data_IF_227642140734
#
_entry.id   IF_227642140734
#
_cell.length_a   1.000
_cell.length_b   1.000
_cell.length_c   1.000
_cell.angle_alpha   90.00
_cell.angle_beta   90.00
_cell.angle_gamma   90.00
#
_symmetry.space_group_name_H-M   'P 1'
#
loop_
_entity.id
_entity.type
_entity.pdbx_description
1 polymer ?
#
# COMPACT_ATOMS: atom_id res chain seq x y z
N UNK A 1 0.83 -21.05 41.92
CA UNK A 1 1.56 -20.72 40.84
C UNK A 1 0.69 -20.47 39.68
N UNK A 2 -0.53 -19.62 39.52
CA UNK A 2 -1.15 -19.74 37.78
C UNK A 2 -1.41 -18.02 37.82
N UNK A 3 -1.33 -17.36 38.74
CA UNK A 3 -1.45 -15.38 38.72
C UNK A 3 -0.52 -14.90 37.57
N UNK A 4 0.70 -15.62 37.51
CA UNK A 4 1.69 -14.71 36.49
C UNK A 4 1.66 -14.59 35.08
N UNK A 5 0.78 -15.48 34.34
CA UNK A 5 0.60 -15.53 33.13
C UNK A 5 -0.26 -14.69 32.02
N UNK A 6 -1.87 -14.40 33.30
CA UNK A 6 -2.70 -13.62 31.98
C UNK A 6 -2.09 -12.13 32.10
N UNK A 7 -0.87 -11.57 32.94
CA UNK A 7 -0.78 -9.46 32.82
C UNK A 7 -0.15 -9.98 31.34
N UNK A 8 0.90 -10.75 30.54
CA UNK A 8 1.94 -10.56 29.52
C UNK A 8 0.90 -10.54 28.44
N UNK A 9 -0.22 -10.90 28.28
CA UNK A 9 -1.37 -11.17 27.21
C UNK A 9 -2.52 -9.61 27.23
N UNK A 10 -2.44 -9.15 28.40
CA UNK A 10 -3.49 -7.76 28.15
C UNK A 10 -2.54 -7.22 27.85
N UNK A 11 -0.81 -6.88 27.77
CA UNK A 11 -0.48 -5.99 27.89
C UNK A 11 0.23 -5.60 26.38
N UNK A 12 -0.08 -6.95 25.47
CA UNK A 12 0.13 -6.88 24.16
C UNK A 12 -0.76 -6.68 23.44
N UNK A 13 -2.03 -6.82 24.09
CA UNK A 13 -3.51 -6.11 23.27
C UNK A 13 -3.62 -5.08 23.45
N UNK A 14 -3.22 -4.65 24.84
CA UNK A 14 -3.42 -2.82 25.07
C UNK A 14 -2.27 -1.78 24.07
N UNK A 15 -1.32 -2.68 23.21
CA UNK A 15 -0.09 -2.16 22.57
C UNK A 15 -0.64 -1.86 21.09
N UNK A 16 -1.25 -3.31 21.07
CA UNK A 16 -1.82 -3.73 19.56
C UNK A 16 -3.31 -2.60 19.76
N UNK A 17 -4.08 -2.21 20.24
CA UNK A 17 -4.96 -1.19 20.40
C UNK A 17 -4.81 0.47 20.34
N UNK A 18 -3.38 0.78 20.71
CA UNK A 18 -2.78 1.62 20.56
C UNK A 18 -2.03 2.19 19.44
N UNK A 19 -1.50 1.39 19.08
CA UNK A 19 -0.94 1.43 17.85
C UNK A 19 -2.16 1.13 16.52
N UNK A 20 -2.92 1.28 16.76
CA UNK A 20 -4.43 1.10 15.93
C UNK A 20 -4.85 2.82 15.96
N UNK A 21 -5.06 3.02 17.42
CA UNK A 21 -5.70 4.40 17.42
C UNK A 21 -4.57 5.49 17.15
N UNK A 22 -3.22 5.42 17.48
CA UNK A 22 -2.34 6.27 16.74
C UNK A 22 -2.28 6.23 15.39
N UNK A 23 -2.85 5.28 14.46
CA UNK A 23 -2.50 5.00 12.86
C UNK A 23 -3.76 5.85 12.45
N UNK A 24 -4.90 5.26 13.23
CA UNK A 24 -6.19 6.06 12.51
C UNK A 24 -6.33 7.54 13.11
N UNK A 25 -5.50 8.11 13.90
CA UNK A 25 -5.61 9.41 14.40
C UNK A 25 -4.22 9.89 13.10
N UNK A 26 -3.27 9.28 12.88
CA UNK A 26 -2.74 10.08 11.93
C UNK A 26 -3.22 9.44 10.49
N UNK A 27 -3.95 8.40 9.88
CA UNK A 27 -4.43 8.73 8.74
C UNK A 27 -5.76 9.99 8.47
N UNK A 28 -6.41 10.00 9.71
CA UNK A 28 -7.69 10.99 9.77
C UNK A 28 -6.78 12.46 9.91
N UNK A 29 -5.81 12.69 10.44
CA UNK A 29 -4.83 14.29 10.41
C UNK A 29 -4.56 14.29 8.91
N UNK A 30 -4.20 12.86 8.00
CA UNK A 30 -3.68 13.03 7.67
C UNK A 30 -4.66 13.55 5.73
N UNK A 31 -5.95 12.98 6.31
CA UNK A 31 -6.92 12.83 5.50
C UNK A 31 -7.40 14.68 5.39
N UNK A 32 -7.42 15.10 6.89
CA UNK A 32 -7.71 16.44 7.23
C UNK A 32 -7.00 17.54 6.69
N UNK A 33 -5.25 17.03 6.65
CA UNK A 33 -4.39 18.12 5.61
C UNK A 33 -4.28 18.33 4.40
N UNK A 34 -5.07 17.15 3.59
CA UNK A 34 -5.26 17.00 2.30
C UNK A 34 -6.14 17.69 2.20
N UNK A 35 -7.47 17.20 2.63
CA UNK A 35 -8.76 18.29 1.89
C UNK A 35 -9.04 19.03 3.04
N UNK A 36 -8.94 20.15 2.63
CA UNK A 36 -9.49 21.49 3.36
C UNK A 36 -11.14 21.85 3.70
N UNK A 37 -11.61 21.84 4.91
CA UNK A 37 -12.33 21.96 5.29
C UNK A 37 -13.94 21.98 4.45
N UNK A 38 -13.69 23.01 3.34
CA UNK A 38 -14.64 22.79 2.48
C UNK A 38 -14.90 21.88 1.28
N UNK A 39 -13.58 21.35 0.87
CA UNK A 39 -13.70 20.08 0.36
C UNK A 39 -14.06 19.07 0.50
N UNK A 40 -13.91 18.65 1.76
CA UNK A 40 -14.49 17.34 2.21
C UNK A 40 -16.05 17.03 2.72
N UNK A 41 -16.14 18.31 2.66
CA UNK A 41 -18.08 18.52 2.50
C UNK A 41 -18.54 18.68 1.22
N UNK A 42 -18.50 19.06 0.04
CA UNK A 42 -18.29 18.99 -1.07
C UNK A 42 -18.45 17.68 -1.81
N UNK A 43 -17.09 16.82 -1.31
CA UNK A 43 -17.08 15.64 -1.89
C UNK A 43 -18.03 14.79 -1.46
N UNK A 44 -18.39 14.65 -0.01
CA UNK A 44 -19.42 13.94 0.62
C UNK A 44 -20.81 14.18 0.08
N UNK A 45 -21.08 15.74 0.21
CA UNK A 45 -22.03 15.84 -0.86
C UNK A 45 -22.32 15.58 -2.46
N UNK A 46 -20.84 15.63 -3.03
CA UNK A 46 -21.50 15.19 -4.47
C UNK A 46 -21.56 13.51 -4.22
N UNK A 47 -20.85 12.92 -2.99
CA UNK A 47 -21.11 11.15 -3.44
C UNK A 47 -23.05 10.63 -2.93
N UNK A 48 -23.59 11.72 -2.02
CA UNK A 48 -24.98 11.70 -1.67
C UNK A 48 -25.39 12.26 -2.53
N UNK A 49 -25.28 12.91 -3.35
CA UNK A 49 -26.20 13.26 -4.73
C UNK A 49 -26.46 12.85 -5.70
N UNK A 50 -25.40 11.88 -6.09
CA UNK A 50 -25.25 10.65 -7.48
C UNK A 50 -26.27 9.14 -6.91
N UNK A 51 -27.59 9.85 -7.43
CA UNK A 51 -28.70 8.77 -7.68
C UNK A 51 -28.15 8.59 -9.13
N UNK A 52 -28.22 7.22 -9.11
CA UNK A 52 -28.38 5.99 -10.01
C UNK A 52 -27.89 4.77 -9.48
N UNK A 53 -29.08 3.79 -9.49
CA UNK A 53 -29.01 2.18 -8.63
C UNK A 53 -28.80 1.33 -9.74
N UNK A 54 -27.73 1.42 -10.52
CA UNK A 54 -27.16 0.59 -10.81
C UNK A 54 -25.77 -0.14 -9.52
N UNK A 55 -25.62 -1.41 -9.46
CA UNK A 55 -24.70 -2.00 -8.26
C UNK A 55 -23.82 -1.91 -8.25
N UNK A 56 -23.03 -0.64 -8.88
CA UNK A 56 -21.79 0.20 -9.06
C UNK A 56 -21.36 -0.17 -7.53
N UNK A 57 -20.56 -1.42 -7.29
CA UNK A 57 -20.82 -1.71 -5.76
C UNK A 57 -19.21 -1.59 -5.88
N UNK A 58 -18.39 -0.89 -4.65
CA UNK A 58 -17.26 -0.56 -4.36
C UNK A 58 -16.64 -1.84 -3.61
N UNK A 59 -15.91 -2.81 -4.09
CA UNK A 59 -15.54 -4.04 -3.58
C UNK A 59 -13.82 -3.64 -2.93
N UNK A 60 -14.03 -3.96 -1.58
CA UNK A 60 -12.46 -3.66 -0.32
C UNK A 60 -12.34 -5.02 -0.36
N UNK A 61 -11.15 -5.43 0.06
CA UNK A 61 -10.52 -6.54 0.59
C UNK A 61 -9.49 -6.26 1.14
N UNK A 62 -9.22 -7.10 2.35
CA UNK A 62 -8.41 -6.91 3.66
C UNK A 62 -7.14 -8.16 3.55
N UNK A 63 -6.15 -8.22 3.68
CA UNK A 63 -5.69 -9.61 3.95
C UNK A 63 -4.24 -8.84 4.86
N UNK A 64 -4.38 -9.67 5.93
CA UNK A 64 -3.17 -9.58 7.06
C UNK A 64 -2.46 -10.93 7.54
N UNK A 65 -1.25 -10.89 7.69
CA UNK A 65 -0.65 -12.25 7.96
C UNK A 65 0.63 -11.76 8.82
N UNK A 66 0.56 -12.57 10.09
CA UNK A 66 1.57 -11.90 11.05
C UNK A 66 2.24 -13.78 11.33
N UNK A 67 3.76 -13.67 11.00
CA UNK A 67 4.51 -14.67 10.98
C UNK A 67 5.66 -14.40 11.97
N UNK A 68 5.97 -15.44 13.02
CA UNK A 68 7.28 -15.77 13.98
C UNK A 68 7.77 -16.59 13.62
N UNK A 69 8.78 -16.54 13.28
CA UNK A 69 9.85 -17.72 13.54
C UNK A 69 11.03 -17.75 14.23
N UNK A 70 11.24 -18.73 15.05
CA UNK A 70 12.46 -18.85 16.15
C UNK A 70 13.22 -19.64 16.21
N UNK A 71 14.24 -19.42 15.79
CA UNK A 71 15.38 -20.91 15.63
C UNK A 71 16.27 -21.03 16.74
N UNK A 72 16.37 -22.26 17.16
CA UNK A 72 17.03 -22.71 18.42
C UNK A 72 18.27 -23.67 18.27
N UNK A 73 19.22 -23.31 18.53
CA UNK A 73 20.74 -24.26 18.52
C UNK A 73 20.82 -24.74 19.69
N UNK A 74 21.49 -26.07 19.76
CA UNK A 74 21.61 -26.77 21.24
C UNK A 74 20.75 -25.97 22.73
N UNK A 75 19.55 -25.61 22.27
CA UNK A 75 18.39 -24.89 22.92
C UNK A 75 18.62 -23.70 23.53
N UNK A 76 19.97 -23.00 22.85
CA UNK A 76 19.30 -21.39 23.13
C UNK A 76 18.72 -21.13 21.82
N UNK A 77 18.39 -19.53 22.07
CA UNK A 77 17.68 -18.73 20.65
C UNK A 77 18.50 -17.89 19.80
N UNK A 78 18.91 -18.66 19.03
CA UNK A 78 19.70 -17.55 18.13
C UNK A 78 18.88 -16.45 17.47
N UNK A 79 18.02 -16.85 16.43
CA UNK A 79 17.44 -15.85 15.69
C UNK A 79 15.96 -15.89 15.93
N UNK A 80 15.45 -14.75 15.63
CA UNK A 80 13.74 -13.97 15.86
C UNK A 80 13.67 -13.64 14.40
N UNK A 81 12.45 -14.09 13.54
CA UNK A 81 11.96 -13.32 12.47
C UNK A 81 10.70 -13.04 12.82
N UNK A 82 10.41 -11.84 12.84
CA UNK A 82 9.19 -11.69 12.54
C UNK A 82 8.74 -11.05 11.48
N UNK A 83 7.76 -10.96 11.15
CA UNK A 83 6.99 -10.36 9.52
C UNK A 83 5.37 -10.35 9.63
N UNK A 84 5.64 -8.99 9.19
CA UNK A 84 3.37 -8.78 9.21
C UNK A 84 3.49 -8.49 7.38
N UNK A 85 2.19 -8.97 6.89
CA UNK A 85 2.47 -8.58 5.49
C UNK A 85 0.69 -8.12 5.70
N UNK A 86 0.66 -7.11 5.32
CA UNK A 86 -0.94 -6.57 4.98
C UNK A 86 -0.90 -5.63 3.32
N UNK A 87 -1.93 -6.19 3.01
CA UNK A 87 -2.52 -6.21 1.68
C UNK A 87 -3.64 -5.42 1.83
N UNK A 88 -3.85 -4.22 1.41
CA UNK A 88 -5.55 -3.37 0.82
C UNK A 88 -5.54 -3.51 -0.54
N UNK A 89 -7.07 -3.66 -0.59
CA UNK A 89 -7.19 -4.11 -2.15
C UNK A 89 -8.70 -2.57 -2.19
N UNK A 90 -8.67 -1.86 -2.84
CA UNK A 90 -10.34 -1.28 -3.15
C UNK A 90 -10.56 -1.51 -4.85
N UNK A 91 -11.53 -1.46 -5.35
CA UNK A 91 -11.41 -1.24 -6.92
C UNK A 91 -13.55 -1.15 -6.70
N UNK A 92 -13.06 0.16 -7.33
CA UNK A 92 -14.66 1.01 -8.17
C UNK A 92 -15.08 0.76 -8.98
N UNK A 93 -15.98 -0.09 -9.84
CA UNK A 93 -16.44 -0.48 -11.01
C UNK A 93 -17.57 0.56 -11.44
N UNK A 94 -17.74 1.27 -12.44
CA UNK A 94 -18.92 2.11 -12.88
C UNK A 94 -19.18 2.16 -14.17
N UNK A 95 -20.68 1.62 -14.85
CA UNK A 95 -20.54 1.80 -16.51
C UNK A 95 -22.15 3.50 -16.36
N UNK A 96 -20.99 4.34 -17.08
CA UNK A 96 -21.40 5.24 -17.32
C UNK A 96 -22.64 5.60 -18.20
N UNK A 97 -22.33 4.24 -19.57
CA UNK A 97 -23.31 4.03 -20.19
C UNK A 97 -22.97 2.24 -20.61
N UNK A 98 -24.02 1.64 -21.24
CA UNK A 98 -23.72 -0.07 -22.02
C UNK A 98 -22.44 -0.21 -22.71
N UNK A 99 -22.26 1.17 -23.36
CA UNK A 99 -20.55 1.19 -24.15
C UNK A 99 -19.73 1.51 -23.57
N UNK A 100 -19.68 2.41 -22.01
CA UNK A 100 -18.67 3.19 -21.34
C UNK A 100 -18.69 2.03 -20.16
N UNK A 101 -17.37 2.21 -19.23
CA UNK A 101 -17.34 1.50 -17.97
C UNK A 101 -15.66 2.01 -17.72
N UNK A 102 -15.92 2.72 -16.64
CA UNK A 102 -14.39 2.33 -15.68
C UNK A 102 -13.89 1.85 -14.37
N UNK A 103 -12.84 1.07 -14.38
CA UNK A 103 -12.97 0.55 -13.25
C UNK A 103 -11.30 1.76 -11.96
N UNK A 104 -11.57 1.80 -11.20
CA UNK A 104 -10.55 2.49 -10.61
C UNK A 104 -10.06 1.44 -9.52
N UNK A 105 -8.51 0.83 -9.26
CA UNK A 105 -7.75 0.46 -8.49
C UNK A 105 -7.29 0.99 -7.34
N UNK A 106 -7.78 0.94 -6.24
CA UNK A 106 -6.00 1.26 -5.62
C UNK A 106 -5.66 0.08 -4.63
N UNK A 107 -4.71 -0.49 -4.66
CA UNK A 107 -3.68 -1.31 -3.77
C UNK A 107 -2.98 -0.91 -2.79
N UNK A 108 -2.41 -1.29 -1.80
CA UNK A 108 -1.37 -0.69 -1.25
C UNK A 108 -0.89 -2.06 -0.47
N UNK A 109 0.28 -2.47 -0.39
CA UNK A 109 0.86 -3.68 0.03
C UNK A 109 1.92 -2.97 1.16
N UNK A 110 1.99 -3.33 2.35
CA UNK A 110 3.01 -3.34 3.30
C UNK A 110 3.74 -4.67 3.93
N UNK A 111 4.66 -4.56 3.69
CA UNK A 111 5.48 -5.43 4.31
C UNK A 111 6.52 -5.10 5.47
N UNK A 112 6.58 -5.52 6.28
CA UNK A 112 7.58 -4.86 8.01
C UNK A 112 8.07 -6.66 8.03
N UNK A 113 9.27 -6.64 8.13
CA UNK A 113 10.35 -7.94 8.49
C UNK A 113 11.18 -7.60 9.66
N UNK A 114 11.09 -7.74 10.98
CA UNK A 114 12.20 -7.39 12.11
C UNK A 114 13.17 -9.22 12.09
N UNK A 115 14.13 -8.68 12.15
CA UNK A 115 15.24 -9.54 12.54
C UNK A 115 16.12 -9.59 13.55
N UNK A 116 15.60 -10.25 14.91
CA UNK A 116 16.83 -10.14 15.99
C UNK A 116 18.03 -11.26 15.94
N UNK A 117 19.21 -11.17 16.07
CA UNK A 117 20.17 -12.02 16.39
C UNK A 117 20.74 -11.62 18.16
N UNK A 118 20.99 -13.08 18.70
CA UNK A 118 22.00 -12.92 19.43
C UNK A 118 22.82 -11.94 19.89
N UNK A 119 23.32 -11.40 19.20
CA UNK A 119 24.87 -10.87 18.79
C UNK A 119 24.25 -9.26 19.23
N UNK A 120 22.66 -8.95 19.59
CA UNK A 120 21.96 -7.88 19.13
C UNK A 120 21.89 -6.91 17.98
N UNK A 121 21.98 -7.29 17.02
CA UNK A 121 22.14 -6.89 15.24
C UNK A 121 20.79 -7.03 15.12
N UNK A 122 19.99 -5.88 15.13
CA UNK A 122 18.63 -5.25 14.87
C UNK A 122 18.46 -4.78 13.44
N UNK A 123 18.00 -6.02 12.09
CA UNK A 123 17.43 -5.92 10.57
C UNK A 123 16.45 -5.49 10.59
N UNK A 124 15.66 -4.53 10.41
CA UNK A 124 14.72 -3.61 9.96
C UNK A 124 14.48 -3.79 8.68
N UNK A 125 13.35 -4.32 7.45
CA UNK A 125 13.04 -4.08 6.35
C UNK A 125 11.81 -3.81 6.33
N UNK A 126 11.45 -2.76 6.36
CA UNK A 126 10.08 -2.57 5.82
C UNK A 126 10.08 -2.24 3.73
N UNK A 127 8.83 -2.37 3.38
CA UNK A 127 8.33 -2.15 1.94
C UNK A 127 6.92 -1.60 2.00
N UNK A 128 6.70 -0.60 1.14
CA UNK A 128 5.12 0.06 1.10
C UNK A 128 5.14 0.04 -0.75
N UNK A 129 4.22 -0.50 -0.74
CA UNK A 129 3.35 -0.61 -2.52
C UNK A 129 2.79 0.11 -3.00
N UNK A 130 1.86 1.35 -2.82
CA UNK A 130 0.53 2.04 -3.30
C UNK A 130 0.57 1.87 -5.13
N UNK A 131 -0.81 1.20 -5.32
CA UNK A 131 -1.31 1.12 -6.66
C UNK A 131 -2.06 1.96 -6.84
N UNK A 132 -2.27 2.91 -8.27
CA UNK A 132 -3.48 3.08 -8.47
C UNK A 132 -3.62 3.22 -9.83
N UNK A 133 -4.49 2.40 -10.00
CA UNK A 133 -4.58 2.13 -12.15
C UNK A 133 -6.31 2.54 -12.18
N UNK A 134 -6.30 3.41 -13.14
CA UNK A 134 -7.92 3.42 -14.15
C UNK A 134 -7.64 2.55 -15.00
N UNK A 135 -9.08 2.50 -15.46
CA UNK A 135 -9.32 1.82 -16.72
C UNK A 135 -10.39 2.14 -17.26
N UNK A 136 -10.35 2.62 -18.47
CA UNK A 136 -11.77 3.42 -19.02
C UNK A 136 -12.09 1.77 -20.51
N UNK A 137 -12.99 1.40 -20.40
CA UNK A 137 -13.59 0.01 -21.45
C UNK A 137 -14.71 0.80 -22.50
N UNK A 138 -14.73 0.11 -23.76
CA UNK A 138 -15.71 0.16 -24.70
C UNK A 138 -15.36 -0.47 -25.21
N UNK A 139 -16.42 -1.16 -26.31
CA UNK A 139 -16.12 -2.50 -27.12
C UNK A 139 -15.36 -2.04 -28.02
N UNK A 140 -14.70 -0.33 -28.52
CA UNK A 140 -13.99 -0.24 -29.40
C UNK A 140 -12.31 0.07 -29.05
N UNK A 141 -12.08 0.75 -27.81
CA UNK A 141 -10.96 0.68 -26.82
C UNK A 141 -11.02 0.34 -25.88
N UNK A 142 -10.09 0.48 -24.71
CA UNK A 142 -9.53 -0.08 -23.57
C UNK A 142 -8.23 0.76 -23.43
N UNK A 143 -8.17 1.72 -22.58
CA UNK A 143 -7.55 2.51 -22.02
C UNK A 143 -6.84 2.38 -20.63
N UNK A 144 -5.48 2.14 -20.01
CA UNK A 144 -4.94 2.04 -19.10
C UNK A 144 -4.35 2.87 -18.67
N UNK A 145 -4.50 3.30 -17.54
CA UNK A 145 -3.38 4.06 -17.39
C UNK A 145 -3.05 3.80 -15.49
N UNK A 146 -1.66 3.63 -15.46
CA UNK A 146 -1.56 3.22 -13.84
C UNK A 146 -0.34 4.03 -13.05
N UNK A 147 -0.23 3.66 -11.65
CA UNK A 147 0.83 4.43 -11.14
C UNK A 147 0.91 3.84 -9.84
N UNK A 148 2.13 3.18 -9.61
CA UNK A 148 2.97 2.46 -9.00
C UNK A 148 4.17 2.72 -7.84
N UNK A 149 4.11 3.10 -6.63
CA UNK A 149 5.24 3.26 -6.23
C UNK A 149 5.58 2.13 -5.29
N UNK A 150 7.09 1.94 -5.20
CA UNK A 150 7.47 0.79 -4.16
C UNK A 150 8.57 1.92 -3.24
N UNK A 151 8.33 1.67 -1.98
CA UNK A 151 9.47 2.47 -1.24
C UNK A 151 9.71 1.71 -0.06
N UNK A 152 11.53 1.54 0.03
CA UNK A 152 11.74 0.05 0.69
C UNK A 152 13.05 0.69 1.88
N UNK A 153 13.15 0.44 2.64
CA UNK A 153 13.97 0.84 3.90
C UNK A 153 14.79 -0.22 4.33
N UNK A 154 15.78 -0.49 4.32
CA UNK A 154 16.93 -1.63 4.97
C UNK A 154 17.66 -1.06 5.56
N UNK A 155 17.88 -1.21 7.10
CA UNK A 155 18.32 -0.53 8.13
C UNK A 155 18.37 -0.96 9.78
N UNK A 156 18.90 -1.04 10.42
CA UNK A 156 18.64 -1.39 11.61
C UNK A 156 17.88 -0.05 12.39
N UNK A 157 17.80 0.84 11.86
CA UNK A 157 16.80 2.25 11.69
C UNK A 157 15.55 2.99 10.98
N UNK A 158 15.11 3.13 10.66
CA UNK A 158 14.06 3.75 10.19
C UNK A 158 14.41 5.17 9.34
N UNK A 159 15.70 5.27 8.86
CA UNK A 159 16.30 6.82 8.23
C UNK A 159 15.90 7.08 6.91
N UNK A 160 15.38 8.04 6.83
CA UNK A 160 15.38 9.05 5.35
C UNK A 160 16.85 8.47 4.56
N UNK A 161 17.89 8.33 5.15
CA UNK A 161 18.91 7.60 4.59
C UNK A 161 19.47 6.54 3.93
N UNK A 162 18.34 5.66 4.32
CA UNK A 162 18.31 3.77 4.05
C UNK A 162 16.69 4.06 2.89
N UNK A 163 16.39 5.09 2.55
CA UNK A 163 14.92 4.57 1.95
C UNK A 163 15.31 4.97 0.60
N UNK A 164 15.24 3.88 -0.16
CA UNK A 164 15.06 3.73 -1.87
C UNK A 164 13.63 3.56 -2.35
N UNK A 165 13.25 4.35 -3.18
CA UNK A 165 11.96 4.48 -4.33
C UNK A 165 11.92 4.35 -5.12
N UNK A 166 11.51 3.54 -6.03
CA UNK A 166 11.09 3.25 -7.71
C UNK A 166 9.22 3.67 -7.68
N UNK A 167 9.49 4.65 -8.91
CA UNK A 167 8.00 4.89 -9.24
C UNK A 167 7.92 4.62 -10.57
N UNK A 168 6.63 3.81 -10.86
CA UNK A 168 6.78 3.12 -11.78
C UNK A 168 5.07 4.31 -12.50
N UNK A 169 4.83 4.84 -13.95
CA UNK A 169 4.14 5.22 -14.23
C UNK A 169 4.10 4.13 -15.52
N UNK A 170 2.75 3.87 -15.98
CA UNK A 170 2.21 3.14 -17.37
C UNK A 170 1.11 3.67 -17.88
N UNK A 171 0.97 3.32 -19.66
CA UNK A 171 -0.11 4.22 -20.18
C UNK A 171 0.06 2.84 -20.92
N UNK A 172 -1.65 2.53 -21.65
CA UNK A 172 -2.03 1.94 -22.36
C UNK A 172 -3.27 2.03 -22.95
N UNK A 173 -3.11 1.95 -24.58
CA UNK A 173 -4.42 2.34 -25.44
C UNK A 173 -4.37 1.21 -26.52
N UNK A 174 -5.64 0.45 -26.31
CA UNK A 174 -5.75 -0.72 -27.79
C UNK A 174 -7.01 -0.56 -28.22
N UNK A 175 -6.64 -0.24 -29.18
CA UNK A 175 -8.08 0.13 -30.32
C UNK A 175 -8.54 -1.52 -31.15
N UNK A 176 -9.64 -1.31 -30.57
CA UNK A 176 -10.30 -2.83 -31.16
C UNK A 176 -11.31 -2.30 -32.16
N UNK A 177 -11.26 -2.07 -33.60
CA UNK A 177 -12.05 -1.67 -34.38
C UNK A 177 -12.72 -2.90 -34.92
N UNK A 178 -13.87 -2.93 -35.21
CA UNK A 178 -14.69 -4.44 -35.69
C UNK A 178 -14.24 -4.78 -36.87
N UNK A 179 -13.76 -4.24 -37.91
CA UNK A 179 -12.84 -4.70 -39.38
C UNK A 179 -12.14 -3.96 -39.46
N UNK A 180 -10.80 -3.65 -39.13
CA UNK A 180 -9.73 -3.35 -39.07
C UNK A 180 -8.82 -4.01 -37.91
N UNK A 181 -7.35 -4.00 -37.98
CA UNK A 181 -6.81 -4.74 -37.15
C UNK A 181 -6.47 -3.84 -35.86
N UNK A 182 -6.58 -4.78 -34.54
CA UNK A 182 -5.94 -4.20 -33.54
C UNK A 182 -4.92 -3.39 -33.42
N UNK A 183 -5.04 -1.93 -32.58
CA UNK A 183 -3.93 -1.17 -32.47
C UNK A 183 -3.38 -1.21 -31.16
N UNK A 184 -2.24 -1.14 -30.82
CA UNK A 184 -1.77 -1.29 -29.24
C UNK A 184 -0.94 -0.32 -28.88
N UNK A 185 -0.72 0.77 -27.86
CA UNK A 185 0.30 1.80 -28.38
C UNK A 185 0.62 1.75 -26.41
N UNK A 186 2.05 1.71 -25.83
CA UNK A 186 2.05 1.50 -24.63
C UNK A 186 3.26 2.06 -24.33
N UNK A 187 2.87 2.73 -22.98
CA UNK A 187 4.60 3.92 -22.41
C UNK A 187 4.46 3.52 -21.25
N UNK A 188 5.94 2.89 -20.42
CA UNK A 188 6.08 2.56 -19.35
C UNK A 188 7.24 3.59 -19.23
N UNK A 189 7.24 4.15 -17.93
CA UNK A 189 8.50 4.86 -17.21
C UNK A 189 8.55 4.48 -16.32
N UNK A 190 9.91 4.27 -15.73
CA UNK A 190 10.35 3.67 -14.32
C UNK A 190 11.59 5.11 -13.83
N UNK A 191 11.40 5.46 -12.78
CA UNK A 191 12.38 6.29 -12.08
C UNK A 191 12.60 5.76 -10.61
N UNK A 192 13.89 5.89 -10.21
CA UNK A 192 14.84 5.23 -9.39
C UNK A 192 15.15 6.43 -8.45
N UNK A 193 14.90 6.78 -7.52
CA UNK A 193 15.47 7.52 -6.28
C UNK A 193 16.31 6.82 -4.92
N UNK A 194 17.25 7.42 -4.38
CA UNK A 194 18.03 6.94 -3.58
C UNK A 194 17.82 8.20 -2.45
N UNK A 195 17.66 8.25 -1.45
CA UNK A 195 17.55 9.58 -0.68
C UNK A 195 18.77 9.37 0.26
N UNK A 196 19.89 8.71 -0.25
CA UNK A 196 21.17 9.13 0.40
C UNK A 196 21.28 10.60 1.01
N UNK A 197 22.01 10.92 2.14
CA UNK A 197 22.02 12.10 2.54
C UNK A 197 23.64 12.91 2.08
N UNK A 198 23.52 14.71 1.21
CA UNK A 198 24.38 15.09 0.73
C UNK A 198 25.76 14.97 1.02
N UNK A 199 25.66 14.74 2.31
CA UNK A 199 26.95 13.97 2.88
C UNK A 199 27.85 12.79 2.75
N UNK A 200 27.36 11.71 2.32
CA UNK A 200 27.78 10.62 2.44
C UNK A 200 27.95 10.39 -0.04
N UNK A 201 26.94 11.20 -0.52
CA UNK A 201 27.96 11.00 -2.21
C UNK A 201 29.17 11.79 -2.35
N UNK A 202 29.82 12.75 -1.65
CA UNK A 202 30.72 13.28 -2.13
C UNK A 202 32.21 13.10 -1.16
N UNK A 203 32.06 11.73 -0.43
CA UNK A 203 33.51 11.01 0.08
C UNK A 203 34.40 10.32 -0.36
N UNK A 204 34.19 9.87 -1.84
CA UNK A 204 35.12 8.95 -3.06
C UNK A 204 36.00 10.32 -3.65
#
# INVERSE_FOLDING_TARGET
>A
MITKFMGKKIDSKIKILMKIIILYKCCYIIILRFLNRKGLLTFCILIIFSKSAYADRPNFWMNIYYTDTNTYVDGGKESSVENLYQNYYLRYEKNVNPVLSYNIYLRSAILDSHLSNDNDLKNYQRAIEPALDINMRNPSYNFILGYRRLEQWYTARLTDDSRRTTNYYYSRLDLIPKNLPNFSFQFDSQNEYDHLSRHKVDNT
#
